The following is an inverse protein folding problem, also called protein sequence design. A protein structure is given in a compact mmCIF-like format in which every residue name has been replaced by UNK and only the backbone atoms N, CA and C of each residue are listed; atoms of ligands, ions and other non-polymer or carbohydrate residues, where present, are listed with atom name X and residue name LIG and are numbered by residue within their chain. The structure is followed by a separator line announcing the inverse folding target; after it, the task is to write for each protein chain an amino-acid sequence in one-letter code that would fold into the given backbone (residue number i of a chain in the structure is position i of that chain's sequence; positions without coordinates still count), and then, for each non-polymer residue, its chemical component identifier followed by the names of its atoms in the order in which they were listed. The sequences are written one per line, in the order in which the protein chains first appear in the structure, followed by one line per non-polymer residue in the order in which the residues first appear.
data_IF_876281665720
#
_entry.id   IF_876281665720
#
_cell.length_a   1.000
_cell.length_b   1.000
_cell.length_c   1.000
_cell.angle_alpha   90.00
_cell.angle_beta   90.00
_cell.angle_gamma   90.00
#
_symmetry.space_group_name_H-M   'P 1'
#
loop_
_entity.id
_entity.type
_entity.pdbx_description
1 polymer ?
#
# COMPACT_ATOMS: atom_id res chain seq x y z
N UNK A 1 -21.53 10.11 -11.05
CA UNK A 1 -21.55 8.94 -10.81
C UNK A 1 -19.89 8.25 -10.87
N UNK A 2 -19.30 8.55 -11.38
CA UNK A 2 -17.70 8.37 -11.52
C UNK A 2 -16.91 9.05 -10.22
N UNK A 3 -17.21 9.43 -9.96
CA UNK A 3 -16.55 10.03 -9.04
C UNK A 3 -16.99 9.25 -7.36
N UNK A 4 -18.23 8.31 -7.03
CA UNK A 4 -18.78 8.23 -5.81
C UNK A 4 -18.06 6.85 -6.19
N UNK A 5 -17.45 6.20 -7.29
CA UNK A 5 -17.55 4.80 -7.63
C UNK A 5 -15.69 4.97 -7.34
N UNK A 6 -15.00 5.81 -7.75
CA UNK A 6 -13.50 6.44 -7.38
C UNK A 6 -13.60 6.54 -6.02
N UNK A 7 -14.54 7.27 -5.58
CA UNK A 7 -14.62 7.17 -3.56
C UNK A 7 -14.49 5.76 -3.67
N UNK A 8 -15.76 4.97 -3.39
CA UNK A 8 -15.73 3.67 -3.31
C UNK A 8 -14.37 2.63 -3.16
N UNK A 9 -13.80 2.80 -4.45
CA UNK A 9 -12.09 2.21 -4.56
C UNK A 9 -11.18 3.03 -3.71
N UNK A 10 -11.27 4.34 -3.88
CA UNK A 10 -10.47 4.34 -2.72
C UNK A 10 -10.72 3.93 -0.94
N UNK A 11 -12.18 3.21 -0.61
CA UNK A 11 -12.43 2.70 0.46
C UNK A 11 -11.77 1.90 0.57
N UNK A 12 -11.87 1.23 -0.51
CA UNK A 12 -11.83 -0.61 -0.72
C UNK A 12 -10.31 -0.89 -0.65
N UNK A 13 -9.29 0.18 -1.41
CA UNK A 13 -7.63 0.66 -1.40
C UNK A 13 -7.19 0.78 -0.18
N UNK A 14 -7.91 1.56 0.79
CA UNK A 14 -7.24 1.66 2.23
C UNK A 14 -7.80 0.76 3.09
N UNK A 15 -8.90 -0.31 2.81
CA UNK A 15 -8.95 -1.03 3.48
C UNK A 15 -8.38 -1.95 3.27
N UNK A 16 -8.09 -2.83 1.89
CA UNK A 16 -7.13 -3.52 1.66
C UNK A 16 -5.60 -3.37 2.02
N UNK A 17 -5.08 -2.21 2.18
CA UNK A 17 -3.83 -1.73 2.47
C UNK A 17 -3.63 -2.02 4.38
N UNK A 18 -4.74 -1.22 5.04
CA UNK A 18 -4.45 -1.62 6.25
C UNK A 18 -4.51 -3.49 7.09
N UNK A 19 -5.74 -3.90 6.34
CA UNK A 19 -6.10 -5.83 6.38
C UNK A 19 -4.44 -6.09 6.04
N UNK A 20 -3.97 -5.81 4.84
CA UNK A 20 -2.84 -6.74 4.56
C UNK A 20 -1.60 -6.24 5.10
N UNK A 21 -1.72 -5.66 6.04
CA UNK A 21 -0.41 -5.00 6.98
C UNK A 21 0.86 -4.02 6.31
N UNK A 22 0.34 -3.66 4.60
CA UNK A 22 1.94 -3.31 4.35
C UNK A 22 2.37 -2.02 4.87
N UNK A 23 2.04 -1.35 5.73
CA UNK A 23 2.50 -0.39 6.90
C UNK A 23 3.86 -1.05 7.70
N UNK A 24 3.22 -2.22 8.00
CA UNK A 24 3.91 -3.06 8.90
C UNK A 24 5.36 -3.58 8.46
N UNK A 25 5.42 -4.07 7.00
CA UNK A 25 6.41 -4.71 6.01
C UNK A 25 6.95 -3.70 5.66
N UNK A 26 6.19 -2.17 4.80
CA UNK A 26 7.06 -1.36 4.50
C UNK A 26 7.93 -0.99 5.83
N UNK A 27 7.37 -0.73 7.42
CA UNK A 27 8.27 -0.36 8.29
C UNK A 27 9.45 -1.52 8.65
N UNK A 28 9.78 -3.09 8.16
CA UNK A 28 10.01 -3.90 8.00
C UNK A 28 11.60 -3.43 7.06
N UNK A 29 11.22 -3.88 5.86
CA UNK A 29 12.08 -3.48 5.32
C UNK A 29 13.09 -2.04 5.17
N UNK A 30 12.42 -0.93 5.77
CA UNK A 30 13.26 0.45 5.92
C UNK A 30 14.16 -0.14 7.39
N UNK A 31 13.59 -0.93 8.28
CA UNK A 31 14.72 -1.38 9.26
C UNK A 31 15.88 -2.52 8.96
N UNK A 32 15.29 -3.44 8.27
CA UNK A 32 16.36 -4.12 7.91
C UNK A 32 17.39 -3.63 6.65
N UNK A 33 17.12 -2.66 5.92
CA UNK A 33 17.64 -1.47 5.02
C UNK A 33 18.79 -0.74 5.90
N UNK A 34 18.40 -0.12 7.19
CA UNK A 34 19.21 0.40 7.96
C UNK A 34 20.32 -0.52 8.63
N UNK A 35 19.83 -1.18 9.37
CA UNK A 35 20.78 -2.20 9.64
C UNK A 35 21.79 -2.95 9.05
N UNK A 36 21.49 -3.50 7.53
CA UNK A 36 22.28 -3.93 6.46
C UNK A 36 23.70 -2.51 6.05
N UNK A 37 23.28 -1.28 6.03
CA UNK A 37 23.96 -0.01 6.47
C UNK A 37 24.87 -0.01 7.24
N UNK A 38 24.35 -0.27 8.46
CA UNK A 38 25.34 -0.38 9.63
C UNK A 38 26.12 -0.91 9.82
N UNK A 39 25.77 -2.50 9.53
CA UNK A 39 26.95 -3.62 9.27
C UNK A 39 27.55 -3.39 8.49
N UNK A 40 27.64 -2.78 7.27
CA UNK A 40 28.67 -2.23 6.16
C UNK A 40 29.67 -1.34 6.71
N UNK A 41 29.37 -0.34 7.45
CA UNK A 41 29.93 1.09 8.32
C UNK A 41 30.47 0.06 9.22
N UNK A 42 30.61 -0.79 9.91
CA UNK A 42 31.26 -1.39 10.98
C UNK A 42 32.52 -1.04 11.05
N UNK A 43 32.97 -1.00 11.90
CA UNK A 43 34.40 -0.77 12.13
C UNK A 43 34.68 -2.40 12.80
N UNK A 44 33.77 -2.78 13.38
CA UNK A 44 34.33 -4.24 14.40
C UNK A 44 34.20 -5.49 13.85
N UNK A 45 33.42 -5.55 12.73
CA UNK A 45 33.09 -6.84 12.30
C UNK A 45 34.40 -7.18 11.31
N UNK A 46 34.59 -8.16 10.76
CA UNK A 46 36.13 -8.40 10.13
C UNK A 46 35.05 -8.90 8.76
N UNK A 47 35.34 -8.60 7.36
CA UNK A 47 34.86 -8.78 6.07
C UNK A 47 34.05 -9.19 5.75
N UNK A 48 34.32 -10.81 6.01
CA UNK A 48 33.89 -11.97 6.55
C UNK A 48 32.44 -11.77 7.12
N UNK A 49 32.28 -11.20 8.25
CA UNK A 49 31.62 -11.41 9.02
C UNK A 49 30.35 -10.18 8.03
N UNK A 50 30.83 -9.01 7.77
CA UNK A 50 29.99 -8.18 6.98
C UNK A 50 29.33 -9.15 5.57
N UNK A 51 29.99 -9.73 5.01
CA UNK A 51 29.56 -10.47 3.85
C UNK A 51 28.69 -11.48 4.27
N UNK A 52 28.45 -12.22 5.38
CA UNK A 52 27.32 -13.44 5.92
C UNK A 52 25.97 -12.66 6.22
N UNK A 53 26.74 -11.43 6.85
CA UNK A 53 25.65 -10.77 7.07
C UNK A 53 24.53 -9.62 6.44
N UNK A 54 25.57 -9.18 5.36
CA UNK A 54 24.98 -8.26 4.22
C UNK A 54 24.18 -9.73 3.32
N UNK A 55 24.62 -10.93 2.97
CA UNK A 55 24.09 -12.01 2.27
C UNK A 55 22.48 -11.97 3.21
N UNK A 56 22.70 -12.69 3.96
CA UNK A 56 21.20 -12.72 4.76
C UNK A 56 20.37 -11.73 4.91
N UNK A 57 21.00 -10.52 4.78
CA UNK A 57 19.81 -9.56 5.02
C UNK A 57 19.64 -8.92 3.51
N UNK A 58 20.14 -9.23 2.39
CA UNK A 58 20.01 -9.21 0.95
C UNK A 58 18.84 -9.86 0.66
N UNK A 59 18.68 -11.09 0.94
CA UNK A 59 17.92 -12.72 0.79
C UNK A 59 16.18 -12.28 1.68
N UNK A 60 16.46 -11.67 2.90
CA UNK A 60 15.73 -10.83 3.73
C UNK A 60 14.62 -9.37 3.02
N UNK A 61 15.17 -8.76 2.55
CA UNK A 61 15.21 -7.70 1.43
C UNK A 61 14.05 -7.82 0.39
N UNK A 62 14.33 -9.20 -0.29
CA UNK A 62 14.05 -9.64 -1.57
C UNK A 62 12.55 -10.32 -1.48
N UNK A 63 12.72 -11.19 0.25
CA UNK A 63 11.31 -11.63 0.31
C UNK A 63 10.86 -10.88 0.44
N UNK A 64 10.86 -10.25 1.10
CA UNK A 64 10.23 -8.68 1.60
C UNK A 64 9.69 -8.33 0.58
N UNK A 65 10.26 -7.45 -0.27
CA UNK A 65 10.04 -7.16 -1.47
C UNK A 65 8.83 -7.88 -2.05
N UNK A 66 9.43 -9.27 -2.54
CA UNK A 66 8.26 -9.99 -3.19
C UNK A 66 7.15 -10.20 -2.24
N UNK A 67 6.92 -10.33 -1.46
CA UNK A 67 5.92 -10.12 -0.76
C UNK A 67 5.12 -9.06 -0.85
N UNK A 68 5.73 -7.73 -0.60
CA UNK A 68 5.22 -6.06 -1.10
C UNK A 68 4.42 -6.30 -2.20
N UNK A 69 5.16 -6.80 -3.72
CA UNK A 69 5.09 -7.13 -4.49
C UNK A 69 3.60 -8.15 -4.64
N UNK A 70 3.65 -9.27 -4.18
CA UNK A 70 2.37 -9.53 -4.37
C UNK A 70 1.15 -9.34 -4.15
N UNK A 71 1.44 -8.41 -2.52
CA UNK A 71 0.45 -7.75 -2.13
C UNK A 71 -0.39 -6.86 -2.95
N UNK A 72 0.85 -5.56 -3.25
CA UNK A 72 -0.09 -4.83 -4.30
C UNK A 72 -0.37 -5.55 -5.61
N UNK A 73 0.11 -6.39 -6.38
CA UNK A 73 -0.58 -7.09 -7.47
C UNK A 73 -2.43 -7.70 -7.02
N UNK A 74 -2.18 -8.38 -6.02
CA UNK A 74 -3.78 -8.71 -5.38
C UNK A 74 -4.54 -7.05 -5.31
N UNK A 75 -3.90 -6.12 -4.65
CA UNK A 75 -4.94 -5.18 -4.45
C UNK A 75 -4.83 -4.79 -5.83
N UNK A 76 -3.95 -4.52 -7.14
CA UNK A 76 -4.44 -3.88 -8.36
C UNK A 76 -5.39 -5.31 -9.18
N UNK A 77 -5.57 -6.30 -8.83
CA UNK A 77 -6.35 -7.25 -9.33
C UNK A 77 -7.90 -6.93 -8.75
N UNK A 78 -7.97 -6.79 -7.49
CA UNK A 78 -9.59 -6.31 -6.54
C UNK A 78 -9.78 -4.97 -7.22
N UNK A 79 -8.86 -3.91 -7.57
CA UNK A 79 -9.51 -2.75 -7.89
C UNK A 79 -9.76 -2.72 -9.20
N UNK A 80 -9.38 -3.25 -10.24
CA UNK A 80 -9.14 -3.53 -11.37
C UNK A 80 -10.34 -4.50 -11.48
N UNK A 81 -11.11 -5.28 -11.09
CA UNK A 81 -12.09 -6.17 -11.30
C UNK A 81 -13.14 -5.19 -10.67
N UNK A 82 -12.91 -4.20 -9.41
CA UNK A 82 -14.41 -3.49 -9.39
C UNK A 82 -14.27 -2.42 -10.04
N UNK A 83 -13.39 -2.00 -10.98
CA UNK A 83 -13.33 -0.34 -11.72
C UNK A 83 -13.74 -1.09 -13.16
N UNK A 84 -13.40 -2.27 -14.15
CA UNK A 84 -14.03 -3.14 -15.12
C UNK A 84 -15.33 -3.66 -14.66
N UNK A 85 -16.05 -3.59 -13.42
CA UNK A 85 -17.47 -4.16 -12.99
C UNK A 85 -17.93 -2.72 -13.25
N UNK A 86 -17.73 -1.15 -12.84
CA UNK A 86 -18.11 -0.35 -12.70
C UNK A 86 -18.37 0.42 -14.15
N UNK A 87 -17.45 0.11 -14.91
CA UNK A 87 -17.25 0.70 -16.21
C UNK A 87 -18.55 0.20 -17.10
N UNK A 88 -18.80 -1.15 -16.87
CA UNK A 88 -19.60 -2.24 -17.49
C UNK A 88 -21.13 -1.48 -17.01
N UNK A 89 -21.45 -1.69 -15.11
CA UNK A 89 -22.46 -1.02 -15.03
C UNK A 89 -22.90 0.66 -15.72
N UNK A 90 -21.91 1.05 -15.43
CA UNK A 90 -21.94 2.81 -15.93
C UNK A 90 -22.27 3.29 -17.28
N UNK A 91 -21.69 2.41 -18.16
CA UNK A 91 -21.76 2.27 -19.70
C UNK A 91 -20.52 3.50 -20.58
N UNK A 92 -19.55 3.33 -18.95
CA UNK A 92 -18.72 4.40 -19.57
C UNK A 92 -17.41 3.48 -19.93
N UNK A 93 -16.56 4.09 -20.61
CA UNK A 93 -14.87 3.55 -21.24
C UNK A 93 -14.34 3.65 -20.03
N UNK A 94 -13.71 2.69 -19.65
CA UNK A 94 -12.13 2.50 -18.85
C UNK A 94 -11.65 3.47 -19.18
N UNK A 95 -11.12 3.77 -20.11
CA UNK A 95 -10.07 5.00 -20.36
C UNK A 95 -10.10 6.10 -20.37
N UNK A 96 -12.04 6.45 -19.50
CA UNK A 96 -12.68 8.14 -19.17
C UNK A 96 -12.52 7.62 -17.65
N UNK A 97 -12.33 6.33 -17.21
CA UNK A 97 -12.56 6.46 -15.69
C UNK A 97 -11.09 6.27 -14.95
N UNK A 98 -9.83 5.93 -16.11
CA UNK A 98 -8.74 6.28 -15.85
C UNK A 98 -8.37 7.89 -15.81
N UNK A 99 -8.50 8.51 -16.84
CA UNK A 99 -8.44 9.85 -17.06
C UNK A 99 -9.12 10.20 -16.20
N UNK A 100 -10.05 9.84 -15.47
CA UNK A 100 -10.89 10.77 -14.23
C UNK A 100 -10.19 10.78 -13.06
N UNK A 101 -9.49 9.58 -12.39
CA UNK A 101 -8.76 9.13 -12.19
C UNK A 101 -7.53 10.14 -11.72
N UNK A 102 -6.51 10.29 -12.86
CA UNK A 102 -5.17 11.05 -13.06
C UNK A 102 -5.75 12.40 -12.78
N UNK A 103 -6.88 12.97 -13.03
CA UNK A 103 -7.45 14.72 -13.04
C UNK A 103 -6.77 15.06 -12.14
N UNK A 104 -6.59 16.13 -11.83
CA UNK A 104 -6.28 17.00 -10.57
C UNK A 104 -7.57 16.88 -9.31
N UNK A 105 -8.85 16.90 -10.63
CA UNK A 105 -10.00 16.72 -9.46
C UNK A 105 -10.29 15.48 -9.11
N UNK A 106 -9.50 14.28 -9.51
CA UNK A 106 -9.59 13.07 -9.41
C UNK A 106 -8.82 12.55 -8.07
N UNK A 107 -7.60 13.29 -8.04
CA UNK A 107 -6.87 12.91 -7.34
C UNK A 107 -6.96 13.81 -5.67
N UNK A 108 -7.93 15.46 -6.02
CA UNK A 108 -8.25 15.66 -4.67
C UNK A 108 -8.97 14.86 -4.18
N UNK A 109 -10.30 14.26 -5.06
CA UNK A 109 -11.26 13.89 -4.31
C UNK A 109 -11.19 12.37 -3.47
N UNK A 110 -9.72 11.33 -4.38
CA UNK A 110 -9.67 10.57 -3.36
C UNK A 110 -8.60 10.51 -2.34
N UNK A 111 -8.38 12.03 -2.30
CA UNK A 111 -7.46 12.24 -1.49
C UNK A 111 -8.25 12.74 0.07
N UNK A 112 -9.30 13.29 -0.04
CA UNK A 112 -10.53 13.73 0.80
C UNK A 112 -10.82 12.73 1.21
N UNK A 113 -11.62 11.56 0.32
CA UNK A 113 -11.96 10.13 0.50
C UNK A 113 -11.40 9.40 0.92
N UNK A 114 -9.97 9.25 1.09
CA UNK A 114 -9.12 8.78 1.79
C UNK A 114 -8.99 9.37 3.45
N UNK A 115 -8.92 10.51 3.38
CA UNK A 115 -8.50 11.20 4.81
C UNK A 115 -9.83 11.06 5.51
N UNK A 116 -10.98 11.22 5.03
CA UNK A 116 -11.92 11.36 5.69
C UNK A 116 -12.36 9.67 5.73
N UNK A 117 -12.37 8.86 4.95
CA UNK A 117 -12.29 7.50 5.27
C UNK A 117 -11.81 6.90 6.58
N UNK A 118 -10.23 7.33 6.49
CA UNK A 118 -9.29 7.23 7.95
C UNK A 118 -9.85 7.54 8.94
N UNK A 119 -10.41 9.13 8.93
CA UNK A 119 -10.67 9.56 10.21
C UNK A 119 -12.29 9.01 10.84
N UNK A 120 -13.00 8.56 10.01
CA UNK A 120 -14.08 7.86 10.56
C UNK A 120 -13.88 7.02 11.16
N UNK A 121 -12.97 5.59 10.47
CA UNK A 121 -12.92 4.19 10.72
C UNK A 121 -11.75 4.02 12.33
N UNK A 122 -11.26 5.58 12.52
CA UNK A 122 -10.23 5.84 13.77
C UNK A 122 -10.91 5.90 14.87
N UNK A 123 -12.54 7.42 14.57
CA UNK A 123 -13.30 7.61 15.58
C UNK A 123 -14.03 6.01 15.69
N UNK A 124 -14.23 5.52 15.11
CA UNK A 124 -15.36 4.56 15.44
C UNK A 124 -14.68 3.56 15.71
N UNK A 125 -13.17 3.00 16.01
CA UNK A 125 -12.32 2.39 16.07
C UNK A 125 -12.21 2.52 18.01
N UNK A 126 -12.01 4.19 18.05
CA UNK A 126 -11.63 4.92 19.37
C UNK A 126 -13.23 4.37 20.29
N UNK A 127 -14.15 4.46 19.79
CA UNK A 127 -15.39 4.00 20.20
C UNK A 127 -15.67 3.04 20.74
N UNK A 128 -15.62 1.93 20.19
CA UNK A 128 -15.39 0.68 20.36
C UNK A 128 -14.67 0.09 21.52
N UNK A 129 -13.26 0.99 21.81
CA UNK A 129 -12.53 0.87 22.90
C UNK A 129 -12.88 0.96 24.08
N UNK A 130 -13.67 2.13 24.37
CA UNK A 130 -14.78 2.97 25.36
C UNK A 130 -16.01 2.28 25.79
N UNK A 131 -16.57 2.09 25.27
CA UNK A 131 -17.63 0.88 24.67
C UNK A 131 -17.36 -0.68 25.45
#
# INVERSE_FOLDING_TARGET
MIYLVLGLMCVVFVELVIRMGLSGLARSIIGESREALAVIGSPTLSDDQKQVSVRRSALTLLAASLKMGAKLVLIALVLGAIGAGAARMLAVSEQQMFASMLSPVGLLALTVAGLLYLRIRHAVHQRLQHA
#
